data_IF_521511791054
#
_entry.id   IF_521511791054
#
_cell.length_a   1.000
_cell.length_b   1.000
_cell.length_c   1.000
_cell.angle_alpha   90.00
_cell.angle_beta   90.00
_cell.angle_gamma   90.00
#
_symmetry.space_group_name_H-M   'P 1'
#
loop_
_entity.id
_entity.type
_entity.pdbx_description
1 polymer ?
#
# COMPACT_ATOMS: atom_id res chain seq x y z
N UNK A 1 39.25 -21.54 -0.63
CA UNK A 1 37.97 -22.30 -0.90
C UNK A 1 37.26 -21.15 -1.44
N UNK A 2 35.89 -20.90 -2.07
CA UNK A 2 34.87 -19.77 -2.10
C UNK A 2 33.94 -20.37 -1.28
N UNK A 3 33.52 -19.12 -0.66
CA UNK A 3 32.04 -18.90 0.02
C UNK A 3 31.15 -18.53 -0.67
N UNK A 4 30.08 -19.70 -0.87
CA UNK A 4 28.84 -18.32 -1.28
C UNK A 4 28.25 -18.40 -0.02
N UNK A 5 27.54 -16.84 0.42
CA UNK A 5 26.72 -16.19 1.23
C UNK A 5 25.59 -16.07 0.98
N UNK A 6 24.12 -16.92 1.45
CA UNK A 6 22.94 -16.79 0.68
C UNK A 6 22.26 -15.96 2.03
N UNK A 7 21.07 -15.46 1.58
CA UNK A 7 20.50 -14.63 2.47
C UNK A 7 20.17 -15.47 3.88
N UNK A 8 20.33 -15.45 4.52
CA UNK A 8 19.47 -16.07 5.69
C UNK A 8 18.38 -16.01 6.11
N UNK A 9 17.87 -17.01 7.12
CA UNK A 9 16.64 -16.61 7.56
C UNK A 9 16.29 -15.22 8.47
N UNK A 10 15.83 -14.34 8.44
CA UNK A 10 15.76 -13.25 9.45
C UNK A 10 15.11 -13.36 10.30
N UNK A 11 13.95 -14.30 10.42
CA UNK A 11 13.33 -15.02 11.59
C UNK A 11 12.01 -14.45 10.76
N UNK A 12 11.22 -14.63 11.99
CA UNK A 12 9.35 -14.17 11.88
C UNK A 12 8.90 -14.47 10.17
N UNK A 13 9.33 -15.77 9.69
CA UNK A 13 8.46 -16.16 8.38
C UNK A 13 8.70 -15.37 7.00
N UNK A 14 9.87 -14.36 7.60
CA UNK A 14 9.89 -13.42 6.07
C UNK A 14 10.50 -14.27 4.95
N UNK A 15 10.28 -14.39 3.96
CA UNK A 15 10.52 -14.91 2.45
C UNK A 15 11.04 -14.19 1.42
N UNK A 16 11.50 -13.09 1.83
CA UNK A 16 12.60 -12.23 1.12
C UNK A 16 13.06 -10.71 1.72
N UNK A 17 14.06 -10.51 1.13
CA UNK A 17 14.74 -9.36 1.75
C UNK A 17 15.04 -8.55 0.70
N UNK A 18 15.28 -6.64 1.15
CA UNK A 18 15.86 -5.88 0.02
C UNK A 18 17.11 -5.69 0.04
N UNK A 19 18.41 -5.88 -0.29
CA UNK A 19 19.89 -5.45 -0.08
C UNK A 19 19.25 -3.59 -0.15
N UNK A 20 19.59 -2.98 1.04
CA UNK A 20 19.13 -1.66 0.89
C UNK A 20 21.07 -1.00 0.87
N UNK A 21 22.14 -1.59 0.97
CA UNK A 21 23.44 -1.26 0.58
C UNK A 21 24.43 -2.24 1.03
N UNK A 22 25.05 -2.49 -0.16
CA UNK A 22 26.44 -3.31 0.50
C UNK A 22 27.16 -2.16 1.42
N UNK A 23 27.98 -3.06 2.37
CA UNK A 23 29.24 -2.11 3.30
C UNK A 23 30.18 -2.62 2.55
N UNK A 24 30.75 -3.59 1.50
CA UNK A 24 31.58 -3.59 0.67
C UNK A 24 31.54 -3.70 -0.29
N UNK A 25 32.92 -3.79 -1.15
CA UNK A 25 32.80 -3.85 -2.74
C UNK A 25 33.59 -5.23 -3.34
N UNK A 26 33.40 -5.11 -4.66
CA UNK A 26 34.12 -6.58 -5.01
C UNK A 26 35.46 -5.93 -5.29
N UNK A 27 36.01 -7.09 -4.67
CA UNK A 27 38.06 -7.39 -4.71
C UNK A 27 38.23 -6.33 -3.14
N UNK A 28 37.75 -6.22 -2.74
CA UNK A 28 37.64 -5.75 -1.00
C UNK A 28 37.94 -7.05 -0.01
N UNK A 29 39.29 -7.31 0.51
CA UNK A 29 39.51 -7.97 1.88
C UNK A 29 38.37 -7.55 3.07
N UNK A 30 37.65 -8.70 3.48
CA UNK A 30 36.98 -8.59 4.37
C UNK A 30 36.87 -9.56 5.54
N UNK A 31 37.29 -9.54 6.83
CA UNK A 31 37.36 -10.51 7.92
C UNK A 31 36.10 -10.82 8.59
N UNK A 32 35.68 -12.03 9.09
CA UNK A 32 34.90 -12.60 9.80
C UNK A 32 34.51 -12.16 10.76
N UNK A 33 32.45 -11.89 10.49
CA UNK A 33 32.19 -10.74 11.79
C UNK A 33 31.97 -9.20 10.67
N UNK A 34 32.84 -9.14 10.05
CA UNK A 34 33.03 -7.79 9.53
C UNK A 34 31.88 -7.45 8.65
N UNK A 35 31.43 -5.74 8.72
CA UNK A 35 30.00 -5.91 7.93
C UNK A 35 29.60 -5.80 6.61
N UNK A 36 28.79 -6.73 6.52
CA UNK A 36 28.71 -7.19 4.70
C UNK A 36 28.03 -6.59 4.08
N UNK A 37 26.69 -6.36 4.32
CA UNK A 37 25.13 -5.60 4.10
C UNK A 37 24.22 -5.26 4.82
N UNK A 38 23.76 -4.21 4.83
CA UNK A 38 22.20 -4.07 4.75
C UNK A 38 21.15 -4.45 4.29
N UNK A 39 20.41 -4.93 4.82
CA UNK A 39 19.22 -5.84 4.53
C UNK A 39 17.70 -4.95 5.07
N UNK A 40 17.08 -4.65 3.94
CA UNK A 40 15.90 -4.16 4.50
C UNK A 40 14.60 -5.11 5.06
N UNK A 41 14.23 -5.31 5.63
CA UNK A 41 12.91 -6.23 5.76
C UNK A 41 11.50 -5.34 6.06
N UNK A 42 10.70 -5.85 5.60
CA UNK A 42 8.91 -5.68 6.17
C UNK A 42 9.06 -4.47 6.97
N UNK A 43 10.07 -4.46 8.54
CA UNK A 43 10.25 -4.09 9.90
C UNK A 43 11.09 -3.15 10.35
N UNK A 44 12.11 -3.78 9.74
CA UNK A 44 13.56 -3.10 10.15
C UNK A 44 14.84 -2.94 9.36
N UNK A 45 15.78 -2.48 9.08
CA UNK A 45 17.00 -2.95 8.35
C UNK A 45 18.10 -3.71 9.42
N UNK A 46 18.26 -4.33 8.57
CA UNK A 46 19.69 -5.45 9.86
C UNK A 46 20.63 -5.11 8.78
N UNK A 47 21.45 -4.96 9.74
CA UNK A 47 23.25 -5.14 9.11
C UNK A 47 23.67 -6.73 9.37
N UNK A 48 23.96 -7.42 8.30
CA UNK A 48 24.71 -8.94 8.08
C UNK A 48 25.55 -8.91 8.17
N UNK A 49 26.73 -9.27 9.00
CA UNK A 49 28.15 -9.61 9.30
C UNK A 49 28.43 -10.59 7.99
N UNK A 50 29.70 -10.54 7.85
CA UNK A 50 30.35 -11.74 6.89
C UNK A 50 30.47 -13.12 7.44
N UNK A 51 30.14 -14.21 6.63
CA UNK A 51 30.29 -14.93 7.80
C UNK A 51 31.32 -15.86 7.53
N UNK A 52 32.61 -15.25 6.75
CA UNK A 52 34.12 -15.70 6.66
C UNK A 52 34.98 -14.59 6.14
N UNK A 53 36.64 -14.95 6.68
CA UNK A 53 37.20 -13.52 5.93
C UNK A 53 37.90 -14.47 4.63
N UNK A 54 37.81 -13.30 3.86
CA UNK A 54 38.38 -13.51 2.44
C UNK A 54 38.73 -12.27 1.78
N UNK A 55 38.74 -12.27 0.41
CA UNK A 55 38.13 -11.32 -0.96
C UNK A 55 37.07 -11.47 -1.75
N UNK A 56 36.01 -10.81 -0.81
CA UNK A 56 34.93 -10.54 -2.23
C UNK A 56 35.11 -10.60 -3.58
N UNK A 57 34.68 -11.50 -3.95
CA UNK A 57 35.02 -11.76 -4.92
C UNK A 57 33.61 -11.60 -6.18
N UNK A 58 32.68 -11.64 -5.87
CA UNK A 58 31.59 -11.08 -6.67
C UNK A 58 30.37 -10.92 -6.11
N UNK A 59 29.64 -9.99 -6.37
CA UNK A 59 28.15 -9.71 -5.71
C UNK A 59 27.51 -9.65 -6.79
N UNK A 60 25.92 -10.52 -6.41
CA UNK A 60 25.31 -10.82 -7.90
C UNK A 60 23.93 -9.93 -7.62
N UNK A 61 24.01 -9.65 -6.43
CA UNK A 61 22.72 -8.60 -6.02
C UNK A 61 22.88 -7.69 -5.90
N UNK A 62 22.62 -6.51 -6.52
CA UNK A 62 22.25 -5.45 -6.86
C UNK A 62 21.70 -3.92 -5.42
N UNK A 63 22.31 -3.31 -5.44
CA UNK A 63 21.41 -2.41 -3.80
C UNK A 63 19.80 -1.98 -4.76
N UNK A 64 19.00 -2.27 -3.65
CA UNK A 64 17.54 -2.09 -4.01
C UNK A 64 17.01 -3.24 -5.15
N UNK A 65 17.22 -4.46 -4.45
CA UNK A 65 17.02 -5.68 -5.27
C UNK A 65 16.60 -6.72 -4.43
N UNK A 66 15.38 -6.62 -4.55
CA UNK A 66 14.16 -7.74 -3.64
C UNK A 66 14.97 -9.54 -3.91
N UNK A 67 15.35 -9.92 -2.69
CA UNK A 67 16.00 -11.87 -2.77
C UNK A 67 14.92 -11.85 -2.28
N UNK A 68 15.02 -13.54 -2.39
CA UNK A 68 14.22 -14.47 -1.64
C UNK A 68 15.22 -15.04 -0.55
N UNK A 69 14.59 -15.54 0.28
CA UNK A 69 15.74 -16.44 1.28
C UNK A 69 16.15 -17.59 0.84
N UNK A 70 18.13 -17.38 1.25
CA UNK A 70 18.36 -18.68 0.35
C UNK A 70 19.01 -18.53 -1.30
N UNK A 71 18.77 -17.25 -1.29
CA UNK A 71 19.66 -16.49 -2.64
C UNK A 71 20.69 -16.36 -2.36
N UNK A 72 21.79 -16.89 -3.53
CA UNK A 72 23.14 -16.39 -3.05
C UNK A 72 23.79 -14.90 -3.17
N UNK A 73 23.92 -14.05 -2.25
CA UNK A 73 24.22 -12.73 -2.73
C UNK A 73 25.44 -12.21 -3.32
N UNK A 74 26.65 -13.22 -2.78
CA UNK A 74 28.04 -12.73 -2.67
C UNK A 74 28.43 -14.27 -2.77
N UNK A 75 30.24 -14.01 -3.33
CA UNK A 75 30.98 -14.97 -3.30
C UNK A 75 32.33 -14.37 -2.26
N UNK A 76 32.65 -14.88 -1.21
CA UNK A 76 33.76 -14.93 -0.69
C UNK A 76 35.17 -15.70 -0.83
N UNK A 77 36.29 -15.08 -1.28
CA UNK A 77 36.98 -16.36 -1.47
C UNK A 77 37.95 -16.17 -3.17
N UNK A 78 39.15 -16.83 -3.11
CA UNK A 78 39.23 -16.72 -4.55
C UNK A 78 37.95 -17.65 -5.44
N UNK A 79 37.65 -17.17 -6.88
CA UNK A 79 36.68 -17.11 -7.59
C UNK A 79 37.81 -18.69 -8.46
N UNK A 80 37.75 -19.33 -8.08
CA UNK A 80 38.37 -20.72 -9.37
C UNK A 80 36.82 -20.87 -10.24
N UNK A 81 36.66 -20.43 -11.68
CA UNK A 81 35.56 -21.19 -12.34
C UNK A 81 35.60 -21.95 -12.49
N UNK A 82 34.24 -22.72 -12.32
CA UNK A 82 33.58 -23.35 -13.00
C UNK A 82 31.93 -23.52 -12.79
N UNK A 83 31.98 -23.77 -14.02
CA UNK A 83 30.42 -23.33 -14.72
C UNK A 83 29.50 -24.46 -14.04
N UNK A 84 27.97 -24.08 -14.14
CA UNK A 84 26.78 -24.79 -14.50
C UNK A 84 26.82 -26.41 -14.14
N UNK A 85 25.70 -26.75 -13.34
CA UNK A 85 24.91 -27.27 -14.04
C UNK A 85 22.84 -27.36 -13.56
N UNK A 86 22.70 -28.38 -14.32
CA UNK A 86 21.06 -27.92 -13.89
C UNK A 86 20.92 -29.64 -12.50
N UNK A 87 19.56 -29.56 -11.77
CA UNK A 87 19.38 -30.46 -11.86
C UNK A 87 17.83 -29.70 -10.91
N UNK A 88 16.50 -29.93 -12.11
CA UNK A 88 15.53 -31.70 -12.76
C UNK A 88 15.11 -31.98 -11.19
N UNK A 89 13.65 -31.70 -11.46
CA UNK A 89 12.62 -32.56 -11.00
C UNK A 89 12.28 -33.65 -9.45
N UNK A 90 11.30 -32.85 -9.03
CA UNK A 90 9.95 -33.91 -8.76
C UNK A 90 8.73 -32.98 -8.06
N UNK A 91 7.81 -33.64 -9.03
CA UNK A 91 6.31 -33.13 -8.87
C UNK A 91 6.11 -34.35 -7.94
N UNK A 92 4.74 -34.58 -6.73
CA UNK A 92 4.00 -35.23 -6.55
C UNK A 92 2.82 -35.09 -7.79
N UNK A 93 2.00 -35.96 -8.19
CA UNK A 93 0.41 -35.77 -8.94
C UNK A 93 -0.28 -36.32 -7.96
N UNK A 94 -1.35 -35.41 -8.17
CA UNK A 94 -2.86 -36.57 -7.99
C UNK A 94 -3.52 -35.33 -7.84
N UNK A 95 -4.70 -35.27 -8.67
CA UNK A 95 -6.43 -35.47 -8.83
C UNK A 95 -7.09 -34.26 -8.37
N UNK A 96 -8.01 -34.34 -9.16
CA UNK A 96 -9.11 -34.39 -9.69
C UNK A 96 -10.34 -33.71 -10.32
N UNK A 97 -10.74 -34.30 -11.43
CA UNK A 97 -11.55 -33.71 -12.47
C UNK A 97 -12.75 -33.28 -11.67
N UNK A 98 -13.97 -32.24 -11.99
CA UNK A 98 -15.24 -32.02 -11.75
C UNK A 98 -15.35 -30.39 -12.25
N UNK A 99 -15.43 -30.16 -13.51
CA UNK A 99 -16.76 -29.21 -13.65
C UNK A 99 -16.92 -28.62 -15.10
N UNK A 100 -16.95 -29.34 -15.83
CA UNK A 100 -17.40 -28.84 -17.46
C UNK A 100 -18.66 -28.77 -17.40
N UNK A 101 -19.53 -27.49 -17.41
CA UNK A 101 -20.43 -27.12 -18.05
C UNK A 101 -21.10 -26.13 -17.48
N UNK A 102 -20.57 -25.09 -18.11
CA UNK A 102 -21.78 -23.52 -18.48
C UNK A 102 -20.74 -22.66 -19.41
N UNK A 103 -20.21 -22.34 -20.09
CA UNK A 103 -20.33 -21.64 -21.45
C UNK A 103 -20.65 -21.64 -22.60
N UNK A 104 -22.14 -21.93 -23.19
CA UNK A 104 -22.24 -21.36 -24.10
C UNK A 104 -23.63 -20.96 -24.13
N UNK A 105 -23.61 -19.32 -24.46
CA UNK A 105 -24.37 -18.53 -24.63
C UNK A 105 -23.57 -16.84 -24.33
N UNK A 106 -22.73 -16.56 -25.40
CA UNK A 106 -23.12 -15.00 -25.83
C UNK A 106 -22.11 -14.71 -26.52
N UNK A 107 -22.12 -15.19 -27.80
CA UNK A 107 -21.38 -14.74 -28.66
C UNK A 107 -22.46 -14.42 -30.13
N UNK A 108 -22.98 -13.22 -30.31
CA UNK A 108 -23.50 -12.41 -31.18
C UNK A 108 -23.73 -10.74 -30.54
N UNK A 109 -22.67 -10.11 -30.58
CA UNK A 109 -22.57 -8.44 -31.11
C UNK A 109 -21.67 -7.77 -30.94
N UNK A 110 -20.35 -7.38 -32.30
CA UNK A 110 -19.73 -6.62 -32.20
C UNK A 110 -18.75 -7.26 -33.19
N UNK A 111 -19.42 -6.67 -34.45
CA UNK A 111 -19.38 -7.03 -35.67
C UNK A 111 -19.96 -5.79 -36.37
N UNK A 112 -19.30 -4.32 -36.64
CA UNK A 112 -19.48 -3.64 -37.61
C UNK A 112 -18.40 -2.53 -36.49
N UNK A 113 -17.63 -1.97 -37.00
CA UNK A 113 -16.76 -0.74 -37.66
C UNK A 113 -15.42 -1.04 -37.35
N UNK A 114 -14.72 -0.91 -38.08
CA UNK A 114 -13.55 -0.81 -38.60
C UNK A 114 -13.65 0.32 -39.84
N UNK A 115 -12.36 1.62 -39.41
CA UNK A 115 -11.66 1.84 -40.89
C UNK A 115 -10.47 1.02 -40.84
N UNK A 116 -9.99 0.91 -42.37
CA UNK A 116 -8.75 0.29 -42.49
C UNK A 116 -7.27 0.82 -41.79
N UNK A 117 -6.43 0.11 -41.94
CA UNK A 117 -4.95 0.63 -42.54
C UNK A 117 -3.94 -0.74 -42.46
N UNK A 118 -3.58 -0.41 -43.16
CA UNK A 118 -1.85 -1.07 -44.36
C UNK A 118 -1.96 -2.81 -43.80
N UNK A 119 -1.57 -3.05 -44.35
CA UNK A 119 -1.45 -4.75 -44.40
C UNK A 119 0.18 -4.82 -43.54
N UNK A 120 0.07 -5.34 -42.61
CA UNK A 120 0.61 -5.66 -41.59
C UNK A 120 1.61 -7.24 -41.98
N UNK A 121 3.01 -7.25 -41.63
CA UNK A 121 3.86 -7.93 -42.45
C UNK A 121 3.78 -9.39 -41.26
N UNK A 122 3.47 -10.30 -42.17
CA UNK A 122 2.78 -12.00 -41.15
C UNK A 122 3.87 -11.91 -39.71
N UNK A 123 3.01 -12.21 -38.64
CA UNK A 123 4.32 -12.16 -37.45
C UNK A 123 4.57 -13.68 -37.70
N UNK A 124 6.09 -13.66 -37.20
CA UNK A 124 6.94 -14.92 -37.25
C UNK A 124 6.96 -15.65 -36.17
N UNK A 125 5.85 -16.96 -36.05
CA UNK A 125 5.42 -17.62 -35.06
C UNK A 125 5.35 -19.03 -34.97
N UNK A 126 5.99 -20.12 -34.38
CA UNK A 126 5.56 -20.88 -34.29
C UNK A 126 3.91 -22.04 -33.87
N UNK A 127 4.01 -22.94 -35.05
CA UNK A 127 2.23 -22.87 -34.42
C UNK A 127 1.47 -23.32 -33.02
N UNK A 128 3.12 -23.58 -32.51
CA UNK A 128 2.56 -24.07 -30.50
C UNK A 128 2.84 -22.69 -29.92
N UNK A 129 3.33 -21.82 -30.63
CA UNK A 129 3.19 -20.41 -29.92
C UNK A 129 2.01 -19.74 -30.08
N UNK A 130 1.58 -20.06 -31.83
CA UNK A 130 0.01 -19.18 -32.25
C UNK A 130 -1.34 -20.14 -31.06
N UNK A 131 -0.69 -21.02 -31.03
CA UNK A 131 -2.11 -21.78 -29.73
C UNK A 131 -2.01 -21.31 -28.50
N UNK A 132 -0.69 -21.23 -27.98
CA UNK A 132 -0.64 -21.09 -26.69
C UNK A 132 -0.87 -19.45 -26.69
N UNK A 133 -0.87 -18.48 -27.49
CA UNK A 133 -0.98 -17.27 -27.37
C UNK A 133 -2.73 -17.34 -27.82
N UNK A 134 -3.73 -18.25 -28.25
CA UNK A 134 -5.02 -18.11 -28.23
C UNK A 134 -5.43 -18.79 -27.37
N UNK A 135 -5.09 -19.41 -26.66
CA UNK A 135 -4.74 -20.14 -24.81
C UNK A 135 -5.19 -18.49 -24.33
N UNK A 136 -4.40 -18.16 -24.00
CA UNK A 136 -3.65 -17.34 -23.13
C UNK A 136 -4.59 -15.92 -23.01
N UNK A 137 -5.05 -15.36 -24.69
CA UNK A 137 -5.64 -14.28 -24.96
C UNK A 137 -4.90 -12.81 -25.36
N UNK A 138 -3.94 -13.61 -25.62
CA UNK A 138 -2.55 -12.46 -26.15
C UNK A 138 -2.52 -12.07 -27.53
N UNK A 139 -2.81 -11.20 -28.28
CA UNK A 139 -2.48 -10.74 -29.73
C UNK A 139 -1.21 -10.81 -30.28
N UNK A 140 -0.86 -11.57 -30.60
CA UNK A 140 0.79 -11.96 -31.32
C UNK A 140 1.31 -10.64 -32.09
N UNK A 141 0.25 -9.93 -32.91
CA UNK A 141 0.35 -8.88 -33.49
C UNK A 141 1.42 -7.51 -32.51
N UNK A 142 0.63 -7.79 -31.96
CA UNK A 142 1.19 -6.13 -30.13
C UNK A 142 2.41 -7.11 -29.68
N UNK A 143 3.10 -8.22 -30.06
CA UNK A 143 4.13 -8.73 -29.48
C UNK A 143 5.79 -8.51 -30.51
N UNK A 144 6.53 -7.75 -29.87
CA UNK A 144 8.23 -7.81 -30.42
C UNK A 144 8.35 -9.19 -30.00
N UNK A 145 9.06 -9.95 -31.22
CA UNK A 145 9.63 -11.27 -30.52
C UNK A 145 10.79 -11.55 -30.26
N UNK A 146 11.50 -11.86 -29.18
CA UNK A 146 12.77 -11.75 -28.26
C UNK A 146 13.59 -12.88 -29.34
N UNK A 147 13.12 -13.96 -30.20
CA UNK A 147 13.66 -14.94 -30.97
C UNK A 147 14.70 -14.60 -31.95
N UNK A 148 15.13 -15.52 -32.91
CA UNK A 148 16.01 -15.36 -33.79
C UNK A 148 15.30 -14.58 -35.19
N UNK A 149 16.15 -13.55 -35.64
CA UNK A 149 14.94 -12.91 -36.70
C UNK A 149 13.93 -12.23 -36.24
N UNK A 150 13.43 -11.60 -35.28
CA UNK A 150 11.87 -11.17 -34.85
C UNK A 150 11.18 -11.74 -34.52
N UNK A 151 11.33 -12.92 -34.07
CA UNK A 151 10.39 -14.43 -34.03
C UNK A 151 9.86 -14.56 -32.28
N UNK A 152 8.25 -14.85 -32.59
CA UNK A 152 8.08 -14.52 -31.13
C UNK A 152 7.93 -15.63 -30.43
N UNK A 153 8.85 -15.96 -29.24
CA UNK A 153 8.59 -16.81 -28.39
C UNK A 153 7.72 -17.11 -27.49
N UNK A 154 7.71 -18.88 -26.93
CA UNK A 154 6.41 -19.28 -25.95
C UNK A 154 6.69 -18.08 -24.19
N UNK A 155 7.72 -17.35 -24.40
CA UNK A 155 8.28 -16.73 -23.02
C UNK A 155 7.68 -15.50 -23.62
N UNK A 156 7.71 -14.92 -24.71
CA UNK A 156 7.08 -13.54 -25.38
C UNK A 156 6.02 -13.48 -24.74
N UNK A 157 5.16 -14.75 -25.09
CA UNK A 157 3.64 -14.70 -25.10
C UNK A 157 2.96 -14.93 -23.59
N UNK A 158 4.31 -15.82 -22.83
CA UNK A 158 3.93 -15.72 -21.35
C UNK A 158 3.75 -14.71 -20.14
N UNK A 159 4.83 -13.83 -20.78
CA UNK A 159 5.40 -12.47 -20.29
C UNK A 159 4.03 -11.57 -20.28
N UNK A 160 3.78 -11.45 -21.22
CA UNK A 160 2.38 -10.70 -21.89
C UNK A 160 1.02 -11.15 -21.61
N UNK A 161 1.20 -12.29 -20.96
CA UNK A 161 -0.31 -13.18 -20.08
C UNK A 161 0.10 -12.64 -19.45
N UNK A 162 1.27 -12.56 -18.46
CA UNK A 162 1.35 -12.41 -17.01
C UNK A 162 1.18 -10.87 -16.44
N UNK A 163 1.07 -9.87 -17.40
CA UNK A 163 1.22 -8.62 -17.61
C UNK A 163 -0.23 -8.36 -18.24
N UNK A 164 -1.36 -8.72 -17.83
CA UNK A 164 -3.11 -8.51 -17.85
C UNK A 164 -2.82 -6.77 -17.73
N UNK A 165 -2.54 -5.57 -18.75
CA UNK A 165 -2.66 -4.43 -18.22
C UNK A 165 -1.81 -3.30 -18.76
N UNK A 166 -2.07 -2.62 -19.96
CA UNK A 166 -1.26 -1.37 -20.65
C UNK A 166 0.41 -1.31 -19.95
N UNK A 167 1.30 -2.09 -21.03
CA UNK A 167 2.22 -1.48 -21.40
C UNK A 167 2.31 -0.33 -21.33
N UNK A 168 3.12 0.33 -20.26
CA UNK A 168 3.29 1.54 -19.96
C UNK A 168 4.03 2.37 -21.50
N UNK A 169 2.75 3.41 -21.98
CA UNK A 169 3.06 3.96 -23.42
C UNK A 169 4.15 4.52 -23.31
N UNK A 170 5.26 4.05 -24.02
CA UNK A 170 6.79 4.74 -23.71
C UNK A 170 6.71 6.49 -23.41
N UNK A 171 6.92 6.53 -22.69
CA UNK A 171 7.25 8.41 -22.09
C UNK A 171 8.46 8.49 -22.42
N UNK A 172 8.74 9.26 -23.79
CA UNK A 172 10.16 8.78 -24.35
C UNK A 172 11.68 10.02 -23.41
N UNK A 173 10.43 11.14 -22.56
CA UNK A 173 11.70 11.81 -21.74
C UNK A 173 10.87 12.59 -20.55
N UNK A 174 11.08 11.59 -19.63
CA UNK A 174 11.48 12.40 -18.10
C UNK A 174 12.20 11.78 -17.27
N UNK A 175 12.10 12.43 -15.52
CA UNK A 175 13.11 11.59 -14.79
C UNK A 175 12.78 10.48 -13.91
N UNK A 176 13.20 9.57 -13.89
CA UNK A 176 12.65 8.10 -13.60
C UNK A 176 13.48 8.45 -12.32
N UNK A 177 12.55 7.94 -11.37
CA UNK A 177 12.95 7.99 -9.87
C UNK A 177 12.24 6.87 -9.20
N UNK A 178 13.23 5.33 -9.01
CA UNK A 178 12.85 4.18 -8.20
C UNK A 178 11.72 4.61 -6.81
N UNK A 179 10.89 3.74 -6.77
CA UNK A 179 10.32 3.96 -5.59
C UNK A 179 10.68 2.72 -4.30
N UNK A 180 11.61 3.36 -3.17
CA UNK A 180 12.19 2.99 -2.57
C UNK A 180 11.74 3.10 -0.75
N UNK A 181 12.07 2.29 0.07
CA UNK A 181 11.92 2.29 1.56
C UNK A 181 10.47 2.51 2.05
N UNK A 182 9.84 4.21 2.66
CA UNK A 182 9.04 4.17 3.13
C UNK A 182 7.80 4.53 1.58
N UNK A 183 7.99 5.49 1.04
CA UNK A 183 7.46 5.51 -0.56
C UNK A 183 6.89 3.93 -1.09
N UNK A 184 7.79 3.33 -1.00
CA UNK A 184 7.51 1.46 -1.57
C UNK A 184 6.66 1.03 -0.68
N UNK A 185 6.96 1.48 0.10
CA UNK A 185 5.45 0.50 1.07
C UNK A 185 4.36 1.36 1.26
N UNK A 186 4.14 2.52 1.17
CA UNK A 186 2.94 3.49 1.01
C UNK A 186 2.46 3.51 -0.25
N UNK A 187 2.99 2.88 -1.49
CA UNK A 187 2.37 2.76 -2.94
C UNK A 187 1.93 0.91 -2.85
N UNK A 188 2.40 0.62 -2.21
CA UNK A 188 2.00 -1.00 -2.14
C UNK A 188 0.31 -1.30 -0.94
N UNK A 189 0.68 -0.32 0.17
CA UNK A 189 -0.31 0.01 0.99
C UNK A 189 -1.52 0.33 0.46
N UNK A 190 -1.47 1.20 -0.52
CA UNK A 190 -2.31 2.70 -0.72
C UNK A 190 -3.00 1.06 -2.18
N UNK A 191 -2.36 0.46 -2.80
CA UNK A 191 -2.70 -0.55 -4.69
C UNK A 191 -3.92 -1.37 -3.51
N UNK A 192 -3.40 -2.09 -2.45
CA UNK A 192 -3.92 -2.77 -0.99
C UNK A 192 -5.12 -2.30 -1.00
N UNK A 193 -5.26 -1.46 -0.35
CA UNK A 193 -6.55 -0.85 0.29
C UNK A 193 -7.05 -0.19 -0.78
N UNK A 194 -7.00 0.16 -1.58
CA UNK A 194 -8.16 0.36 -2.76
C UNK A 194 -8.39 -0.71 -4.12
N UNK A 195 -7.82 -2.05 -3.84
CA UNK A 195 -8.33 -2.82 -4.45
C UNK A 195 -9.00 -4.06 -3.53
N UNK A 196 -8.75 -3.92 -2.53
CA UNK A 196 -9.63 -4.67 -1.13
C UNK A 196 -10.99 -4.03 -0.90
N UNK A 197 -10.91 -2.63 -0.68
CA UNK A 197 -11.80 -1.93 -0.13
C UNK A 197 -13.49 -1.10 -1.57
N UNK A 198 -14.14 -1.99 -1.52
CA UNK A 198 -14.72 -0.72 -2.48
C UNK A 198 -15.55 0.32 -1.35
N UNK A 199 -14.91 1.59 -1.58
CA UNK A 199 -15.25 2.85 -0.95
C UNK A 199 -16.12 3.59 -1.31
N UNK A 200 -17.07 3.69 -0.18
CA UNK A 200 -18.19 5.16 -0.93
C UNK A 200 -17.61 6.11 0.46
N UNK A 201 -18.15 7.88 -0.19
CA UNK A 201 -18.32 8.63 0.55
C UNK A 201 -18.89 9.36 1.44
N UNK A 202 -19.61 9.57 2.36
CA UNK A 202 -20.42 10.52 3.00
C UNK A 202 -19.67 12.07 3.40
N UNK A 203 -20.56 13.17 2.91
CA UNK A 203 -19.84 14.41 3.21
C UNK A 203 -21.12 15.18 3.42
N UNK A 204 -20.97 16.00 4.89
CA UNK A 204 -21.73 17.27 5.52
C UNK A 204 -20.97 18.64 5.66
N UNK A 205 -21.19 19.63 5.99
CA UNK A 205 -20.84 20.68 6.78
C UNK A 205 -21.04 20.36 7.79
N UNK A 206 -19.81 21.33 8.19
CA UNK A 206 -19.61 21.68 9.84
C UNK A 206 -19.31 22.66 10.41
N UNK A 207 -20.29 23.18 11.38
CA UNK A 207 -20.04 24.62 12.24
C UNK A 207 -18.86 24.34 13.14
N UNK A 208 -17.77 24.96 13.18
CA UNK A 208 -16.48 25.29 14.09
C UNK A 208 -16.42 25.94 15.10
N UNK A 209 -17.78 27.22 14.89
CA UNK A 209 -17.54 28.06 15.72
C UNK A 209 -17.66 28.11 17.43
N UNK A 210 -17.90 26.75 17.71
CA UNK A 210 -18.19 26.68 19.06
C UNK A 210 -17.13 25.91 19.78
N UNK A 211 -15.94 25.66 18.82
CA UNK A 211 -14.38 25.07 19.75
C UNK A 211 -13.44 25.82 18.88
N UNK A 212 -12.34 25.96 19.51
CA UNK A 212 -11.00 26.30 19.44
C UNK A 212 -10.36 25.57 18.43
N UNK A 213 -10.37 25.84 17.18
CA UNK A 213 -9.76 25.18 16.17
C UNK A 213 -8.20 24.73 16.20
N UNK A 214 -7.59 25.24 17.24
CA UNK A 214 -5.93 24.59 17.92
C UNK A 214 -6.15 23.37 18.51
N UNK A 215 -7.69 23.21 18.75
CA UNK A 215 -7.76 21.79 19.71
C UNK A 215 -8.69 20.98 18.71
N UNK A 216 -8.84 21.33 18.00
CA UNK A 216 -9.86 20.64 16.34
C UNK A 216 -9.14 19.44 16.61
N UNK A 217 -8.14 18.69 16.04
CA UNK A 217 -7.56 17.43 16.04
C UNK A 217 -8.00 16.60 17.42
N UNK A 218 -7.75 17.15 18.67
CA UNK A 218 -7.91 16.33 20.25
C UNK A 218 -9.60 15.96 20.03
N UNK A 219 -10.59 16.93 19.85
CA UNK A 219 -11.85 17.23 20.15
C UNK A 219 -12.13 16.50 19.11
N UNK A 220 -11.65 16.25 17.58
CA UNK A 220 -12.42 15.55 16.91
C UNK A 220 -11.95 13.81 17.58
N UNK A 221 -10.60 13.38 17.73
CA UNK A 221 -10.50 12.00 18.07
C UNK A 221 -11.55 11.81 19.59
N UNK A 222 -11.92 12.53 20.21
CA UNK A 222 -12.73 11.99 21.25
C UNK A 222 -14.15 11.93 20.73
N UNK A 223 -14.58 13.28 20.13
CA UNK A 223 -16.22 13.08 18.85
C UNK A 223 -15.81 11.40 18.30
N UNK A 224 -15.18 11.35 17.82
CA UNK A 224 -15.39 10.25 16.51
C UNK A 224 -15.02 8.70 17.77
N UNK A 225 -14.15 8.62 18.91
CA UNK A 225 -14.12 7.81 19.94
C UNK A 225 -15.63 7.04 20.03
N UNK A 226 -16.07 8.86 21.05
CA UNK A 226 -17.89 8.67 21.05
C UNK A 226 -18.77 7.87 20.07
N UNK A 227 -18.64 8.52 19.24
CA UNK A 227 -19.36 7.97 17.55
C UNK A 227 -19.32 6.60 17.31
N UNK A 228 -18.23 6.62 17.46
CA UNK A 228 -17.70 4.75 16.81
C UNK A 228 -18.57 3.32 18.33
N UNK A 229 -18.76 4.37 19.26
CA UNK A 229 -19.58 3.21 20.25
C UNK A 229 -20.84 3.01 19.99
N UNK A 230 -21.72 4.34 19.34
CA UNK A 230 -22.68 4.77 18.70
C UNK A 230 -23.09 3.66 17.55
N UNK A 231 -21.97 3.44 16.84
CA UNK A 231 -22.25 3.07 15.13
C UNK A 231 -20.80 2.45 15.15
N UNK A 232 -20.43 0.73 15.76
CA UNK A 232 -19.76 -0.09 16.25
C UNK A 232 -19.22 -0.82 14.77
N UNK A 233 -19.93 -0.63 13.41
CA UNK A 233 -19.57 -1.18 12.59
C UNK A 233 -18.54 -0.36 12.03
N UNK A 234 -18.25 0.77 11.79
CA UNK A 234 -17.25 1.65 11.19
C UNK A 234 -16.31 1.26 12.58
N UNK A 235 -15.95 0.81 13.73
CA UNK A 235 -14.93 0.13 14.36
C UNK A 235 -14.71 -1.36 14.15
N UNK A 236 -14.76 -1.58 13.19
CA UNK A 236 -14.63 -3.23 12.91
C UNK A 236 -13.40 -3.54 11.89
N UNK A 237 -13.44 -4.54 11.55
CA UNK A 237 -12.74 -5.02 10.81
C UNK A 237 -13.16 -6.15 9.15
N UNK A 238 -13.09 -6.60 8.47
CA UNK A 238 -13.72 -7.72 7.71
C UNK A 238 -12.34 -8.24 7.62
N UNK A 239 -12.81 -9.81 8.14
CA UNK A 239 -11.28 -10.85 7.90
C UNK A 239 -12.67 -12.05 7.27
N UNK A 240 -11.84 -12.42 5.94
CA UNK A 240 -12.29 -13.33 5.20
C UNK A 240 -14.29 -12.99 4.86
N UNK A 241 -15.47 -13.67 5.66
CA UNK A 241 -16.73 -13.49 5.84
C UNK A 241 -17.55 -13.15 6.96
N UNK A 242 -16.25 -12.77 7.73
CA UNK A 242 -16.94 -12.01 9.47
C UNK A 242 -16.67 -10.85 9.70
N UNK A 243 -17.18 -10.30 9.85
CA UNK A 243 -17.15 -8.96 10.84
C UNK A 243 -16.76 -8.77 11.97
N UNK A 244 -15.57 -8.34 12.17
CA UNK A 244 -14.97 -8.40 13.71
C UNK A 244 -14.73 -7.23 14.30
N UNK A 245 -15.93 -7.33 15.53
CA UNK A 245 -15.72 -5.98 16.05
C UNK A 245 -14.86 -5.34 17.32
N UNK A 246 -14.82 -4.15 16.97
CA UNK A 246 -13.44 -3.97 18.20
C UNK A 246 -13.90 -2.99 19.15
N UNK A 247 -13.15 -3.51 20.81
CA UNK A 247 -13.68 -2.94 21.68
C UNK A 247 -12.38 -1.79 22.31
N UNK A 248 -12.10 -1.64 21.44
CA UNK A 248 -11.19 -0.78 21.61
C UNK A 248 -11.13 0.72 20.83
N UNK A 249 -10.72 1.83 21.20
CA UNK A 249 -10.65 3.12 20.36
C UNK A 249 -9.40 3.54 19.88
N UNK A 250 -8.55 2.73 19.37
CA UNK A 250 -7.00 3.61 19.24
C UNK A 250 -7.22 4.22 18.02
N UNK A 251 -6.99 5.62 17.57
CA UNK A 251 -7.51 6.36 16.37
C UNK A 251 -5.68 6.70 15.82
N UNK A 252 -5.40 6.38 14.54
CA UNK A 252 -5.06 6.55 13.51
C UNK A 252 -4.51 8.37 13.49
N UNK A 253 -4.16 8.95 13.36
CA UNK A 253 -4.06 10.29 12.80
C UNK A 253 -2.93 10.73 11.51
N UNK A 254 -3.80 10.80 10.61
CA UNK A 254 -2.26 11.09 9.19
C UNK A 254 -1.59 12.12 9.84
N UNK A 255 -0.31 12.30 9.73
CA UNK A 255 0.95 13.00 10.06
C UNK A 255 1.88 13.47 8.71
N UNK A 256 1.73 14.74 8.06
CA UNK A 256 2.54 14.89 6.58
C UNK A 256 4.07 14.70 7.38
N UNK A 257 5.17 14.10 6.63
CA UNK A 257 6.53 13.88 6.95
C UNK A 257 7.08 14.69 5.53
N UNK A 258 8.39 14.86 5.48
CA UNK A 258 9.62 14.78 4.30
C UNK A 258 9.54 13.56 3.67
N UNK A 259 9.55 12.53 4.38
CA UNK A 259 9.68 10.89 3.57
C UNK A 259 7.86 10.45 3.27
N UNK A 260 7.24 11.01 3.82
CA UNK A 260 5.58 10.79 3.02
C UNK A 260 4.38 11.02 4.10
N UNK A 261 3.59 10.75 4.01
CA UNK A 261 1.94 10.23 5.00
C UNK A 261 2.47 9.39 5.66
N UNK A 262 2.41 9.44 7.20
CA UNK A 262 2.24 8.17 8.34
C UNK A 262 1.19 8.36 8.76
N UNK A 263 1.06 7.30 9.62
CA UNK A 263 -0.43 7.27 10.27
C UNK A 263 0.16 6.72 12.03
N UNK A 264 0.74 7.37 12.43
CA UNK A 264 0.71 7.07 13.99
C UNK A 264 -0.73 7.08 14.64
N UNK A 265 -0.51 5.96 16.21
CA UNK A 265 -1.99 5.75 16.21
C UNK A 265 -1.60 6.04 18.15
N UNK A 266 -2.95 7.09 18.63
CA UNK A 266 -3.31 7.34 19.35
C UNK A 266 -3.93 6.43 20.49
N UNK A 267 -3.65 6.39 21.15
CA UNK A 267 -4.28 5.18 22.10
C UNK A 267 -5.58 5.73 22.97
N UNK A 268 -6.03 4.59 22.99
CA UNK A 268 -7.45 4.63 23.89
C UNK A 268 -8.16 5.66 23.99
N UNK A 269 -8.50 6.75 22.96
CA UNK A 269 -9.24 8.01 22.73
C UNK A 269 -10.20 8.09 23.57
N UNK A 270 -11.19 6.86 23.74
CA UNK A 270 -12.66 6.96 24.84
C UNK A 270 -12.50 7.37 25.74
N UNK A 271 -11.53 6.73 26.44
CA UNK A 271 -11.24 7.18 28.03
C UNK A 271 -10.14 8.13 28.63
N UNK A 272 -9.54 8.72 27.23
CA UNK A 272 -9.01 9.34 27.64
C UNK A 272 -9.02 10.96 27.69
N UNK A 273 -8.56 12.13 28.46
CA UNK A 273 -9.11 13.29 28.36
C UNK A 273 -8.28 14.22 27.09
N UNK A 274 -9.48 15.33 27.04
CA UNK A 274 -9.33 15.87 25.14
C UNK A 274 -7.49 16.12 25.27
N UNK A 275 -7.32 17.11 26.76
CA UNK A 275 -5.86 17.44 26.92
C UNK A 275 -4.77 16.57 27.24
N UNK A 276 -5.03 15.35 27.14
CA UNK A 276 -4.64 14.06 26.65
C UNK A 276 -4.01 13.47 25.60
N UNK A 277 -5.18 13.61 24.93
CA UNK A 277 -5.45 13.40 23.55
C UNK A 277 -4.37 14.67 23.04
N UNK A 278 -4.32 16.11 23.22
CA UNK A 278 -3.67 17.04 22.52
C UNK A 278 -1.97 17.04 22.75
N UNK A 279 -1.85 16.67 24.02
CA UNK A 279 -0.17 16.63 24.36
C UNK A 279 0.15 15.14 23.36
N UNK A 280 -0.42 14.23 23.33
CA UNK A 280 0.06 12.57 22.69
C UNK A 280 0.37 13.05 21.11
N UNK A 281 -0.70 13.90 20.38
CA UNK A 281 -1.17 14.26 19.32
C UNK A 281 0.11 14.83 18.78
N UNK A 282 0.41 15.80 20.06
CA UNK A 282 2.36 16.76 19.79
C UNK A 282 2.93 15.97 19.59
N UNK A 283 3.20 14.97 20.97
CA UNK A 283 4.24 14.28 20.59
C UNK A 283 4.88 13.47 19.93
N UNK A 284 3.84 12.43 19.02
CA UNK A 284 3.57 11.70 17.88
C UNK A 284 3.83 12.46 16.76
N UNK A 285 3.46 13.66 16.62
CA UNK A 285 3.31 14.38 15.43
C UNK A 285 4.88 14.92 15.49
N UNK A 286 5.38 15.23 16.29
CA UNK A 286 7.01 15.27 16.13
C UNK A 286 7.67 14.12 15.74
N UNK A 287 7.49 13.22 16.87
CA UNK A 287 8.33 11.92 16.53
C UNK A 287 8.30 11.39 15.25
N UNK A 288 6.91 11.64 14.37
CA UNK A 288 6.75 11.25 13.06
C UNK A 288 7.95 12.49 12.28
N UNK A 289 7.66 13.63 12.25
CA UNK A 289 8.41 14.47 11.68
C UNK A 289 10.47 14.37 12.08
N UNK A 290 10.79 13.57 13.15
CA UNK A 290 11.78 13.62 13.46
C UNK A 290 12.29 12.22 13.22
N UNK A 291 11.42 11.29 12.38
CA UNK A 291 11.72 9.52 11.97
C UNK A 291 11.62 9.08 13.17
N UNK A 292 11.19 9.42 14.41
CA UNK A 292 11.52 8.90 15.82
C UNK A 292 10.34 7.98 16.03
N UNK A 293 9.33 7.69 15.42
CA UNK A 293 8.39 6.72 16.18
C UNK A 293 8.77 5.46 16.12
N UNK A 294 8.37 4.69 16.63
CA UNK A 294 8.33 3.23 17.16
C UNK A 294 7.43 2.34 16.30
N UNK A 295 7.64 1.29 15.59
CA UNK A 295 6.99 0.23 15.16
C UNK A 295 5.32 0.48 15.59
N UNK A 296 5.25 -0.27 17.00
CA UNK A 296 4.12 -0.05 17.37
C UNK A 296 3.51 0.91 17.66
N UNK A 297 3.57 1.84 17.72
CA UNK A 297 2.87 3.52 17.45
C UNK A 297 2.39 3.59 15.97
N UNK A 298 2.80 3.32 14.94
CA UNK A 298 2.32 2.91 13.55
C UNK A 298 1.20 1.95 13.03
N UNK A 299 0.58 1.06 14.13
CA UNK A 299 0.52 -0.47 14.17
C UNK A 299 -1.15 -0.61 14.94
N UNK A 300 -2.05 -0.80 14.63
CA UNK A 300 -3.32 -1.11 15.52
C UNK A 300 -4.21 -0.07 15.67
N UNK A 301 -4.17 0.45 15.10
CA UNK A 301 -5.29 1.69 14.46
C UNK A 301 -6.41 0.86 14.54
N UNK A 302 -7.80 1.89 14.65
CA UNK A 302 -9.21 1.02 14.65
C UNK A 302 -9.78 1.50 13.62
N UNK A 303 -9.62 3.05 13.36
CA UNK A 303 -9.87 4.20 12.97
C UNK A 303 -9.31 5.42 12.32
N UNK A 304 -9.28 5.88 11.21
CA UNK A 304 -8.14 7.02 10.90
C UNK A 304 -8.70 8.13 10.93
N UNK A 305 -7.97 9.36 11.12
CA UNK A 305 -8.52 10.56 11.59
C UNK A 305 -7.70 11.56 10.20
N UNK A 306 -7.96 11.72 9.32
CA UNK A 306 -6.95 12.97 8.34
C UNK A 306 -7.44 14.49 8.31
N UNK A 307 -6.59 15.59 8.62
CA UNK A 307 -7.02 16.74 8.08
C UNK A 307 -5.15 17.46 7.20
N UNK A 308 -5.45 17.99 6.19
CA UNK A 308 -4.59 18.46 5.78
C UNK A 308 -4.46 20.22 6.22
N UNK A 309 -5.23 20.46 7.21
CA UNK A 309 -5.47 21.71 7.69
C UNK A 309 -5.97 22.77 7.08
N UNK A 310 -5.31 23.95 6.86
CA UNK A 310 -4.76 25.45 6.00
C UNK A 310 -4.47 24.66 4.62
N UNK A 311 -4.08 23.83 4.07
CA UNK A 311 -3.81 23.26 2.84
C UNK A 311 -4.47 22.33 2.27
N UNK A 312 -5.55 21.74 3.22
CA UNK A 312 -6.79 21.49 3.07
C UNK A 312 -7.94 21.89 1.74
N UNK A 313 -8.23 20.96 0.97
CA UNK A 313 -9.21 21.16 -0.24
C UNK A 313 -10.76 21.70 0.71
N UNK A 314 -11.83 21.95 -0.46
CA UNK A 314 -13.18 22.32 0.38
C UNK A 314 -13.11 20.59 1.53
N UNK A 315 -13.71 19.93 0.29
CA UNK A 315 -13.68 18.44 0.80
C UNK A 315 -12.29 17.54 0.15
N UNK A 316 -12.44 16.10 0.81
CA UNK A 316 -11.50 15.62 0.29
C UNK A 316 -12.17 14.19 0.64
N UNK A 317 -11.79 13.14 -0.38
CA UNK A 317 -12.07 11.34 -0.41
C UNK A 317 -10.47 10.88 -0.25
N UNK A 318 -10.40 10.37 1.71
CA UNK A 318 -9.42 10.11 1.27
C UNK A 318 -9.45 8.15 1.58
N UNK A 319 -8.84 7.52 1.13
CA UNK A 319 -8.30 6.29 1.09
C UNK A 319 -8.60 5.31 2.39
N UNK A 320 -9.54 4.62 2.61
CA UNK A 320 -9.36 3.69 4.07
C UNK A 320 -7.95 3.11 4.20
N UNK A 321 -7.50 3.47 5.47
CA UNK A 321 -6.49 2.37 5.76
C UNK A 321 -6.91 1.22 5.91
N UNK A 322 -6.30 0.65 5.19
CA UNK A 322 -6.62 -1.27 5.33
C UNK A 322 -5.55 -1.58 6.34
N UNK A 323 -6.23 -2.63 7.44
CA UNK A 323 -7.69 -3.31 7.10
C UNK A 323 -8.72 -2.51 7.89
N UNK A 324 -9.11 -1.29 8.30
CA UNK A 324 -9.83 -0.78 8.58
C UNK A 324 -11.06 -0.56 8.09
N UNK A 325 -11.90 -0.63 8.41
CA UNK A 325 -13.38 0.02 7.91
C UNK A 325 -13.87 1.37 7.47
N UNK A 326 -12.97 2.33 7.81
CA UNK A 326 -13.46 3.68 7.88
C UNK A 326 -12.50 4.63 7.96
N UNK A 327 -12.30 5.85 7.64
CA UNK A 327 -11.18 7.53 7.32
C UNK A 327 -12.55 8.11 7.68
N UNK A 328 -12.45 9.13 8.48
CA UNK A 328 -12.55 10.45 8.53
C UNK A 328 -11.81 11.37 8.05
N UNK A 329 -12.19 12.18 7.45
CA UNK A 329 -11.57 13.83 6.81
C UNK A 329 -12.34 14.76 7.33
N UNK A 330 -11.33 15.85 7.79
CA UNK A 330 -11.65 17.29 7.70
C UNK A 330 -11.06 18.37 6.81
N UNK A 331 -12.10 18.87 5.89
CA UNK A 331 -11.86 20.00 4.97
C UNK A 331 -11.51 21.15 5.56
N UNK A 332 -10.46 21.62 4.85
CA UNK A 332 -10.56 23.02 5.17
C UNK A 332 -11.04 23.85 6.06
N UNK A 333 -10.98 24.33 7.21
CA UNK A 333 -11.73 25.35 8.09
C UNK A 333 -11.61 26.68 7.18
N UNK A 334 -12.44 27.39 7.42
CA UNK A 334 -12.56 29.28 6.92
C UNK A 334 -14.04 29.58 7.08
N UNK A 335 -13.42 31.27 7.38
CA UNK A 335 -14.83 31.88 7.71
C UNK A 335 -15.87 31.80 6.15
N UNK A 336 -17.37 30.77 6.39
CA UNK A 336 -18.56 30.92 5.28
C UNK A 336 -19.71 31.99 6.01
N UNK A 337 -20.45 31.74 4.89
CA UNK A 337 -21.62 32.55 5.08
C UNK A 337 -22.82 31.45 6.01
N UNK A 338 -23.21 31.07 6.38
CA UNK A 338 -23.82 30.30 6.67
C UNK A 338 -25.80 30.98 7.62
N UNK A 339 -26.66 30.15 6.88
CA UNK A 339 -27.48 30.30 7.71
C UNK A 339 -28.07 30.16 9.34
N UNK A 340 -28.43 31.18 9.88
CA UNK A 340 -28.18 30.75 11.56
C UNK A 340 -29.64 31.66 11.84
N UNK A 341 -30.80 31.21 12.41
CA UNK A 341 -31.74 31.69 13.15
C UNK A 341 -32.47 32.85 11.78
N UNK A 342 -32.41 32.37 10.28
CA UNK A 342 -33.09 33.41 9.62
C UNK A 342 -32.25 34.77 9.34
N UNK A 343 -31.16 34.51 9.54
CA UNK A 343 -30.04 35.41 9.26
C UNK A 343 -28.60 34.75 8.37
N UNK A 344 -28.15 35.61 7.61
CA UNK A 344 -26.78 35.33 7.01
C UNK A 344 -25.62 35.75 8.22
N UNK A 345 -24.59 34.72 8.42
CA UNK A 345 -23.77 35.17 10.13
C UNK A 345 -22.43 34.72 9.50
N UNK A 346 -21.01 35.05 9.57
CA UNK A 346 -20.36 34.77 8.98
C UNK A 346 -19.57 33.49 9.90
N UNK A 347 -19.02 31.95 9.36
CA UNK A 347 -19.14 31.38 10.85
C UNK A 347 -17.75 30.47 10.03
N UNK A 348 -16.91 30.00 10.93
CA UNK A 348 -15.74 28.82 10.71
C UNK A 348 -16.53 28.05 10.43
N UNK A 349 -16.60 27.13 8.89
CA UNK A 349 -16.99 26.46 8.45
C UNK A 349 -16.03 25.04 7.75
N UNK A 350 -16.28 24.24 7.49
CA UNK A 350 -15.60 23.28 6.90
C UNK A 350 -16.91 21.76 6.59
N UNK A 351 -15.71 21.09 6.11
CA UNK A 351 -16.69 19.39 5.89
C UNK A 351 -15.85 18.35 6.77
N UNK A 352 -16.65 17.29 6.93
CA UNK A 352 -16.65 15.93 7.61
C UNK A 352 -17.24 15.26 6.51
N UNK A 353 -15.94 14.58 6.18
CA UNK A 353 -16.17 13.52 4.65
C UNK A 353 -15.84 12.15 5.57
N UNK A 354 -16.70 11.22 5.84
CA UNK A 354 -16.16 9.44 6.20
C UNK A 354 -16.37 9.12 5.16
N UNK A 355 -14.91 8.34 4.71
CA UNK A 355 -15.38 7.03 3.72
C UNK A 355 -15.42 6.03 4.53
N UNK A 356 -15.86 5.12 3.87
CA UNK A 356 -15.66 3.36 4.31
C UNK A 356 -16.13 2.39 3.54
N UNK A 357 -16.09 1.13 3.86
CA UNK A 357 -15.93 -0.16 3.42
C UNK A 357 -17.39 -0.27 2.89
N UNK A 358 -18.30 -0.10 1.80
CA UNK A 358 -19.42 -0.49 2.03
C UNK A 358 -19.80 -2.05 1.85
N UNK A 359 -18.96 -2.69 1.86
CA UNK A 359 -19.39 -4.44 2.77
C UNK A 359 -19.58 -4.74 3.65
N UNK A 360 -19.05 -3.37 4.89
CA UNK A 360 -19.75 -3.15 6.15
C UNK A 360 -20.78 -2.44 6.41
N UNK A 361 -20.50 -1.58 5.90
CA UNK A 361 -21.37 0.05 6.20
C UNK A 361 -21.88 0.27 5.57
N UNK A 362 -23.11 0.55 5.32
CA UNK A 362 -24.44 1.13 4.58
C UNK A 362 -24.56 2.76 4.88
N UNK A 363 -24.97 3.45 3.88
CA UNK A 363 -24.42 5.10 3.47
C UNK A 363 -25.32 5.54 4.59
N UNK A 364 -26.49 5.00 5.19
CA UNK A 364 -27.63 5.69 6.38
C UNK A 364 -26.83 5.33 7.59
N UNK A 365 -25.96 4.17 8.14
CA UNK A 365 -25.20 4.05 8.65
C UNK A 365 -23.84 5.25 8.95
N UNK A 366 -23.38 5.53 8.21
CA UNK A 366 -21.81 6.06 8.11
C UNK A 366 -22.57 7.69 7.84
N UNK A 367 -24.07 7.84 7.25
CA UNK A 367 -24.44 9.63 7.87
C UNK A 367 -24.84 9.90 9.61
N UNK A 368 -25.18 8.74 10.04
CA UNK A 368 -25.46 8.70 11.54
C UNK A 368 -24.14 8.93 12.39
N UNK A 369 -22.88 8.28 11.96
CA UNK A 369 -21.83 8.59 12.57
C UNK A 369 -21.52 9.50 12.21
N UNK A 370 -21.60 10.19 10.97
CA UNK A 370 -20.58 11.87 10.46
C UNK A 370 -21.55 12.84 11.38
N UNK A 371 -23.27 12.54 11.35
CA UNK A 371 -24.12 13.16 12.40
C UNK A 371 -23.41 13.32 13.69
N UNK A 372 -23.35 12.28 13.58
CA UNK A 372 -23.00 12.10 15.68
C UNK A 372 -21.57 12.74 15.45
N UNK A 373 -20.59 12.79 15.00
CA UNK A 373 -19.59 13.45 14.83
C UNK A 373 -19.46 15.31 15.29
N UNK A 374 -20.26 15.52 14.15
CA UNK A 374 -20.68 16.90 13.52
C UNK A 374 -21.61 17.74 14.96
N UNK A 375 -22.30 16.86 15.58
CA UNK A 375 -23.37 17.69 16.60
C UNK A 375 -22.37 17.43 17.94
N UNK A 376 -21.30 17.10 18.41
CA UNK A 376 -20.42 16.67 18.95
C UNK A 376 -19.35 17.81 19.12
N UNK A 377 -19.10 17.77 17.66
CA UNK A 377 -18.08 19.36 17.17
C UNK A 377 -19.04 20.98 17.68
N UNK A 378 -19.82 20.96 16.99
CA UNK A 378 -20.57 21.92 16.81
C UNK A 378 -21.38 22.27 18.24
N UNK A 379 -21.79 21.66 18.98
CA UNK A 379 -21.98 21.81 20.21
C UNK A 379 -20.96 22.80 21.56
N UNK A 380 -19.81 22.42 21.23
CA UNK A 380 -18.73 22.98 21.81
C UNK A 380 -18.20 22.49 23.52
N UNK A 381 -19.33 21.30 23.27
CA UNK A 381 -19.21 20.77 25.06
C UNK A 381 -18.29 19.63 24.81
N UNK A 382 -17.53 19.87 25.56
CA UNK A 382 -16.34 18.44 26.09
C UNK A 382 -17.06 16.89 26.27
N UNK A 383 -17.15 15.90 25.59
CA UNK A 383 -17.44 14.73 26.23
C UNK A 383 -16.73 14.62 27.30
N UNK A 384 -17.90 13.93 28.38
CA UNK A 384 -17.49 13.69 29.52
C UNK A 384 -16.23 12.01 29.39
#
# INVERSE_FOLDING_TARGET
MAYEFKLPDLGEGLTEGEIARWLVAEGQEIAEDDPLVEIQTDKTTVEIPSPAAGKVARIFVAEGETVAVGTVLVVIGEANGHGGERASDEQPRAEGALQKQAAKEVSDVSARLAPGHASPGRVRATPLVRRLAQELGVDLESLDGSGPQGRVTEEDVRSAAASPGLAPEHVPEGRREPLRGVRKLIAEHMARAHAEVPPVTWVEECDFGAIDLKRLVPLTLKAVAEALKEVPELNARLEGNEIVYLDRYDLGVAVQTEQGLVVPVVRDCDTRSVEELADEVIRLAEAARANKLKPEELRGSTFTITSAGKLGGFLTTPIVNYPEVGILSIGRVAERPIVRDGGIVARPTGTIAVTFDHRVVDGARAAEFGLAVIRRLESGVEPE
#
